data_IF_890627499996
#
_entry.id   IF_890627499996
#
_cell.length_a   1.000
_cell.length_b   1.000
_cell.length_c   1.000
_cell.angle_alpha   90.00
_cell.angle_beta   90.00
_cell.angle_gamma   90.00
#
_symmetry.space_group_name_H-M   'P 1'
#
loop_
_entity.id
_entity.type
_entity.pdbx_description
1 polymer ?
#
# COMPACT_ATOMS: atom_id res chain seq x y z
N UNK A 1 11.46 21.32 -9.49
CA UNK A 1 12.69 20.33 -9.65
C UNK A 1 13.23 20.76 -8.62
N UNK A 2 14.28 22.17 -8.63
CA UNK A 2 15.20 22.46 -7.33
C UNK A 2 14.59 22.41 -5.73
N UNK A 3 13.56 22.84 -6.03
CA UNK A 3 12.69 23.00 -4.46
C UNK A 3 12.37 21.27 -4.20
N UNK A 4 12.34 20.24 -5.21
CA UNK A 4 12.28 18.99 -4.73
C UNK A 4 13.32 18.22 -4.47
N UNK A 5 14.28 18.78 -5.44
CA UNK A 5 15.72 18.46 -4.80
C UNK A 5 16.57 18.66 -3.79
N UNK A 6 15.93 20.17 -3.22
CA UNK A 6 16.66 20.49 -1.97
C UNK A 6 15.72 19.71 -0.47
N UNK A 7 14.36 19.42 -0.69
CA UNK A 7 13.44 18.20 0.18
C UNK A 7 13.78 17.53 0.65
N UNK A 8 14.09 16.82 -0.68
CA UNK A 8 14.92 15.12 -0.49
C UNK A 8 16.01 15.21 0.10
N UNK A 9 17.25 16.13 0.23
CA UNK A 9 18.90 16.14 -0.22
C UNK A 9 18.34 16.01 2.18
N UNK A 10 17.17 16.89 2.48
CA UNK A 10 17.35 16.77 3.83
C UNK A 10 16.22 15.37 4.40
N UNK A 11 16.24 14.59 3.90
CA UNK A 11 15.84 13.41 4.61
C UNK A 11 16.56 12.41 5.11
N UNK A 12 16.01 11.43 5.85
CA UNK A 12 16.56 10.92 7.00
C UNK A 12 17.68 9.90 6.49
N UNK A 13 17.22 9.33 4.95
CA UNK A 13 18.19 8.06 4.58
C UNK A 13 18.53 8.60 2.92
N UNK A 14 20.05 8.93 2.95
CA UNK A 14 20.39 9.96 1.71
C UNK A 14 20.67 8.95 0.51
N UNK A 15 20.57 7.59 0.27
CA UNK A 15 21.48 6.53 -0.56
C UNK A 15 20.74 5.47 -0.50
N UNK A 16 20.91 4.58 -1.32
CA UNK A 16 20.19 3.22 -1.28
C UNK A 16 21.14 1.93 -0.21
N UNK A 17 22.23 2.62 0.15
CA UNK A 17 24.17 1.84 0.78
C UNK A 17 23.20 1.88 2.28
N UNK A 18 22.87 3.62 2.33
CA UNK A 18 22.92 3.69 3.76
C UNK A 18 21.26 2.56 4.26
N UNK A 19 20.13 2.52 3.52
CA UNK A 19 18.84 1.55 4.13
C UNK A 19 19.48 0.14 3.88
N UNK A 20 20.22 0.02 3.06
CA UNK A 20 21.16 -1.55 2.90
C UNK A 20 21.85 -1.79 4.37
N UNK A 21 22.56 -1.20 4.72
CA UNK A 21 23.74 -1.16 6.00
C UNK A 21 22.68 -1.17 7.28
N UNK A 22 21.26 -0.40 7.44
CA UNK A 22 20.29 -0.14 7.98
C UNK A 22 19.65 -2.08 8.37
N UNK A 23 19.08 -2.08 7.38
CA UNK A 23 18.76 -3.58 7.05
C UNK A 23 19.56 -4.33 7.63
N UNK A 24 20.55 -5.06 7.17
CA UNK A 24 21.47 -5.37 7.40
C UNK A 24 22.13 -5.71 9.76
N UNK A 25 22.00 -4.62 9.49
CA UNK A 25 22.11 -4.50 10.78
C UNK A 25 20.77 -4.77 11.13
N UNK A 26 19.47 -5.11 11.36
CA UNK A 26 18.49 -5.64 11.68
C UNK A 26 18.47 -7.11 11.63
N UNK A 27 18.89 -7.22 10.38
CA UNK A 27 19.54 -8.80 9.96
C UNK A 27 19.94 -9.54 10.93
N UNK A 28 21.28 -9.43 11.49
CA UNK A 28 22.14 -9.41 12.13
C UNK A 28 21.19 -9.73 13.54
N UNK A 29 20.63 -8.33 14.01
CA UNK A 29 20.26 -9.02 15.25
C UNK A 29 19.17 -10.22 15.18
N UNK A 30 17.89 -9.77 13.95
CA UNK A 30 17.03 -11.33 14.43
C UNK A 30 18.29 -12.53 14.39
N UNK A 31 19.10 -12.26 13.17
CA UNK A 31 20.23 -13.87 13.31
C UNK A 31 20.55 -14.20 14.86
N UNK A 32 20.99 -13.25 15.94
CA UNK A 32 21.63 -13.48 16.96
C UNK A 32 20.79 -13.63 18.13
N UNK A 33 19.00 -13.08 17.79
CA UNK A 33 18.17 -13.44 18.37
C UNK A 33 18.01 -14.56 18.39
N UNK A 34 17.78 -15.41 16.83
CA UNK A 34 17.57 -16.31 16.50
C UNK A 34 18.38 -17.29 17.31
N UNK A 35 19.32 -17.54 17.82
CA UNK A 35 20.79 -18.53 17.81
C UNK A 35 20.55 -18.32 19.19
N UNK A 36 19.88 -17.16 19.99
CA UNK A 36 20.35 -17.22 21.95
C UNK A 36 19.41 -17.54 22.43
N UNK A 37 17.97 -17.92 22.22
CA UNK A 37 16.71 -18.10 22.97
C UNK A 37 16.62 -16.68 23.29
N UNK A 38 16.98 -15.37 23.44
CA UNK A 38 16.63 -14.17 23.25
C UNK A 38 15.43 -13.77 22.51
N UNK A 39 14.71 -14.84 21.53
CA UNK A 39 13.47 -14.40 21.24
C UNK A 39 12.12 -13.56 21.85
N UNK A 40 12.21 -14.26 23.45
CA UNK A 40 11.34 -13.15 24.23
C UNK A 40 11.72 -11.96 24.14
N UNK A 41 12.67 -11.33 24.23
CA UNK A 41 13.23 -10.02 24.41
C UNK A 41 12.55 -9.28 22.71
N UNK A 42 13.01 -9.73 22.12
CA UNK A 42 12.48 -9.25 20.82
C UNK A 42 11.28 -9.45 20.37
N UNK A 43 10.39 -10.55 20.73
CA UNK A 43 8.72 -10.86 20.75
C UNK A 43 7.89 -9.43 21.78
N UNK A 44 9.09 -9.37 22.82
CA UNK A 44 8.33 -9.03 23.99
C UNK A 44 7.90 -7.60 23.50
N UNK A 45 8.87 -6.75 22.69
CA UNK A 45 7.91 -5.58 21.81
C UNK A 45 6.68 -5.69 21.28
N UNK A 46 6.15 -6.96 21.33
CA UNK A 46 5.19 -7.16 19.90
C UNK A 46 4.67 -8.86 20.75
N UNK A 47 3.68 -8.82 21.54
CA UNK A 47 2.52 -9.64 22.34
C UNK A 47 2.90 -11.15 22.19
N UNK A 48 4.18 -11.89 21.54
CA UNK A 48 3.28 -12.88 20.49
C UNK A 48 4.29 -13.96 21.50
N UNK A 49 5.11 -14.10 22.18
CA UNK A 49 5.49 -15.40 23.31
C UNK A 49 6.25 -16.48 22.34
N UNK A 50 6.19 -17.71 22.40
CA UNK A 50 6.87 -18.77 22.23
C UNK A 50 7.08 -19.73 21.01
N UNK A 51 5.56 -19.33 20.76
CA UNK A 51 4.67 -20.04 19.58
C UNK A 51 5.76 -19.45 18.44
N UNK A 52 6.61 -18.62 18.58
CA UNK A 52 7.52 -17.86 17.42
C UNK A 52 8.55 -18.62 16.82
N UNK A 53 9.10 -20.13 17.59
CA UNK A 53 9.99 -20.60 17.58
C UNK A 53 9.76 -21.56 16.57
N UNK A 54 8.41 -21.67 15.32
CA UNK A 54 7.98 -22.02 14.22
C UNK A 54 8.43 -21.53 12.64
N UNK A 55 8.24 -19.37 13.09
CA UNK A 55 9.31 -19.00 11.99
C UNK A 55 10.09 -19.13 11.37
N UNK A 56 10.63 -19.20 10.15
CA UNK A 56 11.52 -19.04 9.35
C UNK A 56 12.71 -17.49 9.66
N UNK A 57 13.73 -17.39 9.72
CA UNK A 57 14.57 -16.60 9.83
C UNK A 57 13.77 -15.11 8.93
N UNK A 58 13.69 -15.29 7.70
CA UNK A 58 12.87 -14.34 7.11
C UNK A 58 11.27 -13.85 7.37
N UNK A 59 10.76 -15.03 7.97
CA UNK A 59 9.90 -14.60 8.54
C UNK A 59 9.76 -13.46 9.44
N UNK A 60 10.63 -13.83 10.38
CA UNK A 60 11.02 -12.72 11.62
C UNK A 60 11.42 -11.11 11.06
N UNK A 61 12.55 -11.65 10.30
CA UNK A 61 13.17 -10.21 9.65
C UNK A 61 12.18 -9.63 9.05
N UNK A 62 11.22 -9.95 8.37
CA UNK A 62 9.91 -9.10 7.72
C UNK A 62 9.16 -8.79 8.92
N UNK A 63 8.62 -9.38 9.91
CA UNK A 63 7.92 -8.58 11.19
C UNK A 63 8.65 -7.59 11.52
N UNK A 64 10.14 -7.71 11.94
CA UNK A 64 10.40 -6.74 12.36
C UNK A 64 11.56 -5.86 11.52
N UNK A 65 10.67 -5.69 10.45
CA UNK A 65 11.30 -4.43 9.09
C UNK A 65 10.65 -2.92 10.20
N UNK A 66 11.35 -1.94 9.50
CA UNK A 66 11.09 -0.62 10.28
C UNK A 66 10.61 0.37 9.24
N UNK A 67 9.61 0.73 9.90
CA UNK A 67 8.79 1.88 8.52
C UNK A 67 10.00 3.02 7.99
N UNK A 68 10.77 3.63 8.36
CA UNK A 68 11.90 4.41 7.74
C UNK A 68 12.72 3.99 6.97
N UNK A 69 13.28 2.77 6.85
CA UNK A 69 13.86 2.24 5.61
C UNK A 69 13.21 1.51 4.41
N UNK A 70 12.10 1.70 4.74
CA UNK A 70 10.72 0.82 3.41
C UNK A 70 10.71 1.87 2.88
N UNK A 71 10.17 3.23 3.87
CA UNK A 71 9.69 4.73 3.28
C UNK A 71 11.17 5.20 2.48
N UNK A 72 12.48 5.11 3.12
CA UNK A 72 13.49 5.41 2.50
C UNK A 72 13.65 5.21 0.66
N UNK A 73 13.28 3.96 0.60
CA UNK A 73 13.00 3.11 -0.59
C UNK A 73 12.40 3.58 -1.43
N UNK A 74 10.73 4.22 -1.10
CA UNK A 74 9.92 4.86 -2.37
C UNK A 74 10.67 6.31 -2.40
N UNK A 75 11.12 7.08 -1.33
CA UNK A 75 11.58 8.07 -1.52
C UNK A 75 12.77 8.18 -2.44
N UNK A 76 14.02 7.53 -2.38
CA UNK A 76 14.88 7.48 -3.49
C UNK A 76 14.62 7.01 -5.12
N UNK A 77 13.64 6.24 -5.13
CA UNK A 77 13.31 5.57 -5.92
C UNK A 77 12.20 7.00 -6.78
N UNK A 78 11.19 7.67 -5.90
CA UNK A 78 10.40 9.24 -6.50
C UNK A 78 11.98 10.37 -7.02
N UNK A 79 13.14 10.19 -6.42
CA UNK A 79 13.71 11.08 -6.15
C UNK A 79 14.94 11.08 -7.93
N UNK A 80 15.03 9.54 -7.92
CA UNK A 80 15.82 9.01 -9.33
C UNK A 80 15.08 9.29 -10.39
N UNK A 81 13.89 8.70 -10.01
CA UNK A 81 13.07 8.68 -11.28
C UNK A 81 12.80 10.17 -11.86
N UNK A 82 12.54 11.58 -10.57
CA UNK A 82 13.06 13.03 -11.24
C UNK A 82 13.93 13.41 -12.06
N UNK A 83 15.27 13.43 -11.10
CA UNK A 83 16.59 13.22 -11.60
C UNK A 83 16.71 12.57 -12.85
N UNK A 84 17.13 11.38 -13.29
CA UNK A 84 17.30 10.62 -14.39
C UNK A 84 15.63 10.25 -15.13
N UNK A 85 14.80 11.23 -15.11
CA UNK A 85 13.31 11.05 -15.91
C UNK A 85 12.99 10.36 -16.49
N UNK A 86 12.85 8.97 -15.54
CA UNK A 86 12.88 7.52 -15.53
C UNK A 86 11.47 7.06 -14.75
N UNK A 87 10.54 7.23 -14.73
CA UNK A 87 9.16 6.93 -14.38
C UNK A 87 9.03 5.07 -14.20
N UNK A 88 10.00 4.50 -14.78
CA UNK A 88 9.93 2.74 -14.37
C UNK A 88 10.65 2.73 -13.27
N UNK A 89 11.60 3.50 -12.68
CA UNK A 89 12.43 3.41 -11.48
C UNK A 89 11.34 4.22 -10.25
N UNK A 90 10.53 4.75 -10.46
CA UNK A 90 8.90 4.91 -10.01
C UNK A 90 8.10 4.14 -8.72
N UNK A 91 7.71 3.33 -10.47
CA UNK A 91 6.77 2.30 -9.93
C UNK A 91 7.06 0.75 -9.87
N UNK A 92 8.74 0.51 -10.28
CA UNK A 92 9.38 -0.28 -9.43
C UNK A 92 9.70 -0.17 -8.03
N UNK A 93 10.12 1.15 -7.61
CA UNK A 93 10.02 1.90 -6.14
C UNK A 93 8.84 1.64 -5.68
N UNK A 94 7.97 2.53 -6.15
CA UNK A 94 6.26 1.83 -5.41
C UNK A 94 6.13 0.11 -5.23
N UNK A 95 6.15 -0.47 -6.25
CA UNK A 95 6.54 -1.53 -6.00
C UNK A 95 7.01 -2.59 -4.99
N UNK A 96 8.16 -2.04 -4.62
CA UNK A 96 9.39 -3.04 -3.53
C UNK A 96 8.66 -2.35 -2.39
N UNK A 97 8.19 -0.95 -2.46
CA UNK A 97 7.65 -0.46 -1.12
C UNK A 97 6.22 -1.11 -0.56
N UNK A 98 5.47 -1.18 -1.52
CA UNK A 98 4.43 -1.56 -1.10
C UNK A 98 4.15 -3.29 -0.97
N UNK A 99 5.15 -3.85 -1.24
CA UNK A 99 5.20 -5.73 -1.28
C UNK A 99 5.77 -5.86 0.20
N UNK A 100 6.89 -4.96 0.51
CA UNK A 100 7.62 -4.99 1.79
C UNK A 100 6.31 -4.10 3.07
N UNK A 101 5.95 -3.52 2.77
CA UNK A 101 4.76 -2.42 3.83
C UNK A 101 4.15 -3.63 3.80
N UNK A 102 3.29 -4.36 2.78
CA UNK A 102 2.50 -5.17 2.91
C UNK A 102 2.51 -6.16 4.16
N UNK A 103 3.57 -6.53 3.81
CA UNK A 103 4.50 -8.04 4.35
C UNK A 103 4.80 -7.65 5.98
N UNK A 104 5.40 -6.34 6.48
CA UNK A 104 5.43 -5.51 7.63
C UNK A 104 4.36 -5.18 8.40
N UNK A 105 2.91 -4.65 7.54
CA UNK A 105 1.33 -4.90 8.12
C UNK A 105 0.76 -5.68 8.77
N UNK A 106 0.82 -6.98 7.31
CA UNK A 106 0.02 -8.06 7.94
C UNK A 106 -0.62 -8.30 9.09
N UNK A 107 0.13 -7.97 10.14
CA UNK A 107 0.05 -8.27 11.16
C UNK A 107 -0.78 -7.15 12.44
N UNK A 108 -1.07 -5.93 11.61
CA UNK A 108 -2.19 -4.90 12.35
C UNK A 108 -3.60 -4.94 11.77
N UNK A 109 -4.20 -5.23 12.91
CA UNK A 109 -5.95 -5.62 12.98
C UNK A 109 -6.03 -3.48 12.60
N UNK A 110 -6.87 -3.40 11.07
CA UNK A 110 -6.81 -2.52 10.51
C UNK A 110 -5.51 -1.89 9.41
N UNK A 111 -5.81 -1.25 8.46
CA UNK A 111 -6.50 -0.68 7.91
C UNK A 111 -6.41 -1.24 6.46
N UNK A 112 -6.98 -2.59 6.14
CA UNK A 112 -6.41 -3.47 5.06
C UNK A 112 -7.05 -2.69 3.55
N UNK A 113 -7.72 -1.12 4.05
CA UNK A 113 -8.02 -0.71 2.30
C UNK A 113 -7.20 -0.02 1.39
N UNK A 114 -5.96 0.76 2.39
CA UNK A 114 -4.91 1.09 1.73
C UNK A 114 -3.57 0.18 1.09
N UNK A 115 -3.73 -1.02 1.58
CA UNK A 115 -2.97 -2.46 1.01
C UNK A 115 -3.46 -2.62 -0.69
N UNK A 116 -4.85 -2.17 -0.80
CA UNK A 116 -5.36 -2.44 -2.03
C UNK A 116 -5.34 -1.09 -3.13
N UNK A 117 -4.77 0.23 -2.46
CA UNK A 117 -4.55 1.11 -3.60
C UNK A 117 -2.93 0.89 -3.28
N UNK A 118 -1.97 0.17 -2.48
CA UNK A 118 -0.54 -0.08 -2.60
C UNK A 118 -0.57 -1.29 -3.87
N UNK A 119 -1.76 -2.13 -3.52
CA UNK A 119 -1.67 -3.21 -4.78
C UNK A 119 -1.94 -3.00 -6.14
N UNK A 120 -3.03 -1.66 -5.87
CA UNK A 120 -3.22 -1.41 -7.45
C UNK A 120 -1.93 -0.63 -8.23
N UNK A 121 -1.32 -0.26 -7.31
CA UNK A 121 -0.16 0.46 -8.00
C UNK A 121 1.12 -0.78 -8.77
N UNK A 122 0.44 -1.83 -7.83
CA UNK A 122 1.76 -3.20 -7.98
C UNK A 122 0.75 -3.96 -9.34
N UNK A 123 -0.01 -3.53 -9.35
CA UNK A 123 -0.93 -4.18 -10.83
C UNK A 123 -1.18 -5.41 -10.18
N UNK A 124 -1.36 -5.82 -9.12
CA UNK A 124 -1.06 -7.19 -8.66
C UNK A 124 -2.45 -7.67 -8.04
N UNK A 125 -3.02 -8.24 -9.52
CA UNK A 125 -5.21 -9.06 -9.40
C UNK A 125 -5.11 -9.37 -8.45
N UNK A 126 -3.72 -10.79 -7.96
CA UNK A 126 -4.45 -11.96 -7.45
C UNK A 126 -4.23 -11.19 -5.98
N UNK A 127 -3.27 -10.73 -5.79
CA UNK A 127 -3.03 -10.15 -4.17
C UNK A 127 -4.38 -9.02 -4.17
N UNK A 128 -4.98 -8.38 -4.71
CA UNK A 128 -6.41 -7.67 -5.09
C UNK A 128 -7.31 -8.48 -4.40
N UNK A 129 -7.62 -9.75 -4.88
CA UNK A 129 -8.45 -11.06 -4.85
C UNK A 129 -8.38 -11.38 -2.84
N UNK A 130 -7.17 -11.52 -2.86
CA UNK A 130 -6.95 -11.82 -1.05
C UNK A 130 -7.22 -10.81 -0.40
N UNK A 131 -6.61 -9.60 -0.35
CA UNK A 131 -7.14 -8.73 1.08
C UNK A 131 -8.33 -8.51 1.36
N UNK A 132 -9.39 -8.62 0.20
CA UNK A 132 -11.00 -8.23 0.39
C UNK A 132 -11.88 -9.65 0.50
N UNK A 133 -11.52 -10.65 1.34
CA UNK A 133 -11.75 -11.91 1.30
C UNK A 133 -13.39 -12.17 1.90
N UNK A 134 -14.12 -10.83 2.28
CA UNK A 134 -15.04 -11.29 3.47
C UNK A 134 -15.90 -9.95 3.44
N UNK A 135 -17.48 -10.00 3.60
CA UNK A 135 -18.18 -8.77 2.90
C UNK A 135 -18.32 -7.61 4.15
N UNK A 136 -18.58 -6.62 4.69
CA UNK A 136 -18.55 -5.84 5.53
C UNK A 136 -19.54 -5.01 5.92
N UNK A 137 -20.79 -5.62 6.51
CA UNK A 137 -21.98 -4.99 7.15
C UNK A 137 -21.18 -4.14 8.54
N UNK A 138 -22.09 -3.25 8.72
CA UNK A 138 -22.22 -2.27 9.76
C UNK A 138 -22.76 -3.19 11.00
N UNK A 139 -22.05 -3.48 11.86
CA UNK A 139 -22.09 -4.03 13.25
C UNK A 139 -22.12 -2.93 14.03
N UNK A 140 -23.39 -3.08 14.96
CA UNK A 140 -24.16 -1.90 15.84
C UNK A 140 -23.31 -1.80 17.18
N UNK A 141 -22.26 -3.00 17.03
CA UNK A 141 -21.08 -3.08 18.53
C UNK A 141 -19.82 -2.38 18.30
N UNK A 142 -19.87 -2.10 16.80
CA UNK A 142 -18.30 -0.99 16.85
C UNK A 142 -18.84 0.55 15.52
N UNK A 143 -18.33 1.35 16.18
CA UNK A 143 -18.55 2.71 16.24
C UNK A 143 -17.23 2.71 14.60
N UNK A 144 -17.90 2.72 12.98
CA UNK A 144 -16.57 2.73 12.30
C UNK A 144 -17.05 3.90 11.99
N UNK A 145 -15.71 4.44 11.37
CA UNK A 145 -15.69 5.60 10.14
C UNK A 145 -15.87 5.15 9.18
N UNK A 146 -17.49 5.94 8.91
CA UNK A 146 -17.86 6.21 6.95
C UNK A 146 -17.82 6.38 6.46
N UNK A 147 -16.70 6.76 6.03
CA UNK A 147 -15.30 7.50 4.54
C UNK A 147 -14.85 5.91 4.66
N UNK A 148 -14.37 4.94 5.74
CA UNK A 148 -13.65 4.14 5.91
C UNK A 148 -14.25 2.61 5.32
N UNK A 149 -15.84 2.46 6.09
CA UNK A 149 -16.53 1.46 5.59
C UNK A 149 -17.15 1.40 4.17
N UNK A 150 -17.61 3.15 3.52
CA UNK A 150 -17.74 3.33 2.55
C UNK A 150 -16.85 2.88 1.53
N UNK A 151 -15.56 3.75 1.76
CA UNK A 151 -14.25 3.37 0.67
C UNK A 151 -14.29 1.69 0.40
N UNK A 152 -13.81 0.82 1.31
CA UNK A 152 -14.19 -0.35 1.43
C UNK A 152 -15.05 -1.04 0.71
N UNK A 153 -15.95 -1.29 0.97
CA UNK A 153 -17.28 -1.50 0.23
C UNK A 153 -17.52 -1.04 -1.15
N UNK A 154 -16.90 -0.22 -1.19
CA UNK A 154 -16.50 0.19 -2.85
C UNK A 154 -15.90 -0.36 -4.01
N UNK A 155 -14.26 -0.08 -3.19
CA UNK A 155 -13.49 -0.55 -3.47
C UNK A 155 -13.38 -2.02 -3.88
N UNK A 156 -14.60 -2.94 -3.02
CA UNK A 156 -14.37 -4.33 -3.05
C UNK A 156 -15.43 -4.52 -4.05
N UNK A 157 -16.52 -4.14 -4.11
CA UNK A 157 -17.62 -4.15 -5.29
C UNK A 157 -16.68 -3.59 -6.87
N UNK A 158 -15.57 -2.71 -7.10
CA UNK A 158 -14.49 -2.86 -7.83
C UNK A 158 -13.70 -3.85 -8.73
N UNK A 159 -13.56 -4.11 -7.54
CA UNK A 159 -12.34 -4.87 -7.71
C UNK A 159 -12.68 -6.85 -7.11
N UNK A 160 -13.09 -7.30 -6.60
CA UNK A 160 -13.05 -8.54 -6.29
C UNK A 160 -14.36 -9.26 -6.19
N UNK A 161 -15.72 -8.56 -5.98
CA UNK A 161 -16.86 -9.22 -5.83
C UNK A 161 -18.11 -8.21 -6.45
N UNK A 162 -18.25 -8.48 -8.17
CA UNK A 162 -19.42 -7.64 -8.80
C UNK A 162 -20.62 -7.80 -8.15
N UNK A 163 -20.95 -8.97 -7.38
CA UNK A 163 -22.61 -9.28 -6.74
C UNK A 163 -22.48 -8.40 -5.67
N UNK A 164 -21.48 -7.55 -4.86
CA UNK A 164 -22.12 -6.86 -3.66
C UNK A 164 -22.41 -5.34 -4.14
N UNK A 165 -22.77 -5.18 -5.68
CA UNK A 165 -22.87 -3.77 -6.10
C UNK A 165 -24.26 -3.40 -5.77
N UNK A 166 -25.06 -3.88 -5.27
CA UNK A 166 -26.49 -3.78 -5.17
C UNK A 166 -26.31 -3.08 -4.00
N UNK A 167 -26.26 -4.45 -2.55
CA UNK A 167 -25.87 -3.97 -1.20
C UNK A 167 -24.62 -2.34 -1.16
N UNK A 168 -23.28 -2.26 -1.94
CA UNK A 168 -23.09 -1.40 -1.61
C UNK A 168 -23.56 -0.24 -2.25
N UNK A 169 -24.21 -0.12 -3.11
CA UNK A 169 -24.96 1.14 -3.46
C UNK A 169 -26.12 1.70 -2.61
N UNK A 170 -26.72 0.39 -1.69
CA UNK A 170 -27.63 0.83 -0.72
C UNK A 170 -26.95 1.27 0.44
N UNK A 171 -26.26 1.03 0.95
CA UNK A 171 -24.87 1.23 2.11
C UNK A 171 -24.94 3.03 1.63
N UNK A 172 -24.16 2.90 0.18
CA UNK A 172 -23.44 4.15 -0.01
C UNK A 172 -24.92 5.27 0.04
N UNK A 173 -25.98 4.84 -0.83
CA UNK A 173 -26.58 5.77 -1.29
C UNK A 173 -27.24 6.27 0.68
N UNK A 174 -27.19 5.47 1.79
CA UNK A 174 -27.82 5.65 3.29
C UNK A 174 -26.61 6.36 3.82
N UNK A 175 -25.58 6.59 3.65
CA UNK A 175 -24.56 7.28 4.06
C UNK A 175 -23.79 7.96 3.92
N UNK A 176 -23.23 8.28 2.36
CA UNK A 176 -22.55 9.35 2.40
C UNK A 176 -23.12 10.96 2.44
N UNK A 177 -24.04 11.07 2.59
CA UNK A 177 -24.66 12.46 3.54
C UNK A 177 -24.10 12.89 4.79
N UNK A 178 -23.75 11.51 5.16
CA UNK A 178 -22.98 11.69 6.68
C UNK A 178 -21.22 12.45 6.25
N UNK A 179 -20.79 11.93 5.26
CA UNK A 179 -19.52 12.38 4.83
C UNK A 179 -19.07 13.36 4.19
N UNK A 180 -18.26 14.30 5.55
CA UNK A 180 -18.28 15.73 5.18
C UNK A 180 -17.04 16.85 4.71
N UNK A 181 -16.11 15.53 4.57
CA UNK A 181 -14.79 16.10 3.79
C UNK A 181 -14.69 16.04 2.32
N UNK A 182 -14.71 17.40 1.93
CA UNK A 182 -14.69 17.65 0.89
C UNK A 182 -13.84 16.69 -0.54
N UNK A 183 -12.46 16.09 0.31
CA UNK A 183 -11.95 14.90 -0.26
C UNK A 183 -12.62 13.55 -0.06
N UNK A 184 -12.60 13.38 1.07
CA UNK A 184 -13.09 11.75 1.46
C UNK A 184 -14.69 12.00 0.62
N UNK A 185 -15.52 12.86 0.74
CA UNK A 185 -16.81 12.96 -0.46
C UNK A 185 -16.26 12.61 -1.81
N UNK A 186 -15.31 13.18 -2.18
CA UNK A 186 -15.19 13.00 -3.56
C UNK A 186 -14.51 11.74 -3.98
N UNK A 187 -13.71 11.13 -3.41
CA UNK A 187 -13.09 10.00 -3.50
C UNK A 187 -13.94 8.70 -3.80
N UNK A 188 -15.06 9.32 -2.49
CA UNK A 188 -16.75 8.35 -2.50
C UNK A 188 -17.03 7.70 -4.08
N UNK A 189 -17.81 9.31 -4.17
CA UNK A 189 -18.21 9.79 -5.65
C UNK A 189 -17.68 9.26 -6.93
N UNK A 190 -16.25 9.10 -6.67
CA UNK A 190 -15.18 8.61 -7.51
C UNK A 190 -15.83 7.31 -7.91
N UNK A 191 -15.41 6.70 -6.56
CA UNK A 191 -15.30 5.19 -6.56
C UNK A 191 -16.78 4.38 -6.94
N UNK A 192 -17.73 4.89 -6.59
CA UNK A 192 -19.01 5.09 -6.96
C UNK A 192 -19.36 4.81 -8.37
N UNK A 193 -19.01 6.22 -8.62
CA UNK A 193 -18.59 6.41 -10.50
C UNK A 193 -18.38 5.27 -11.11
N UNK A 194 -16.72 4.66 -10.81
CA UNK A 194 -16.55 3.32 -11.20
C UNK A 194 -17.08 2.37 -11.05
N UNK A 195 -17.99 2.12 -10.32
CA UNK A 195 -18.83 0.85 -9.81
C UNK A 195 -20.31 1.10 -10.75
N UNK A 196 -20.82 2.40 -11.41
CA UNK A 196 -21.77 2.19 -11.70
C UNK A 196 -21.39 2.23 -13.21
N UNK A 197 -19.85 2.63 -13.58
CA UNK A 197 -19.51 3.30 -14.97
C UNK A 197 -20.09 4.84 -15.25
N UNK A 198 -20.39 5.47 -14.37
CA UNK A 198 -20.53 6.98 -14.65
C UNK A 198 -19.39 7.85 -14.89
N UNK A 199 -19.02 7.95 -16.09
CA UNK A 199 -17.71 8.46 -16.44
C UNK A 199 -17.63 10.75 -16.03
N UNK A 200 -18.86 10.30 -16.39
CA UNK A 200 -18.87 12.11 -15.47
C UNK A 200 -18.69 12.46 -14.45
N UNK A 201 -19.24 11.20 -13.62
CA UNK A 201 -19.07 11.25 -12.07
C UNK A 201 -18.08 11.26 -11.63
N UNK A 202 -17.51 10.04 -12.57
CA UNK A 202 -15.38 9.72 -12.40
C UNK A 202 -14.97 10.56 -12.61
N UNK A 203 -14.93 11.30 -13.62
CA UNK A 203 -14.33 12.76 -14.13
C UNK A 203 -14.02 13.81 -13.17
N UNK A 204 -15.13 14.41 -12.99
CA UNK A 204 -15.65 15.76 -11.86
C UNK A 204 -14.82 15.48 -10.41
N UNK A 205 -15.15 13.87 -10.22
CA UNK A 205 -14.49 13.57 -9.14
C UNK A 205 -13.47 13.68 -8.75
N UNK A 206 -12.58 12.98 -10.11
CA UNK A 206 -10.83 12.90 -10.00
C UNK A 206 -10.13 14.12 -9.64
N UNK A 207 -11.15 14.93 -10.56
CA UNK A 207 -10.16 16.20 -10.71
C UNK A 207 -10.80 17.20 -9.55
N UNK A 208 -11.78 16.62 -8.85
CA UNK A 208 -11.62 17.65 -7.30
C UNK A 208 -10.90 16.81 -5.73
N UNK A 209 -10.60 15.84 -6.43
CA UNK A 209 -9.50 15.01 -5.44
C UNK A 209 -8.30 15.36 -5.95
N UNK A 210 -7.90 15.95 -7.18
CA UNK A 210 -6.35 16.35 -7.69
C UNK A 210 -6.38 18.04 -6.83
N UNK A 211 -7.62 18.90 -7.02
CA UNK A 211 -7.23 20.21 -6.37
C UNK A 211 -7.51 19.94 -4.84
N UNK A 212 -8.08 19.36 -4.87
CA UNK A 212 -8.18 18.92 -2.64
C UNK A 212 -6.92 17.72 -2.18
N UNK A 213 -6.21 17.27 -3.02
CA UNK A 213 -5.40 16.15 -2.51
C UNK A 213 -4.49 16.92 -1.16
N UNK A 214 -3.92 18.17 -1.85
CA UNK A 214 -2.90 18.65 -0.25
C UNK A 214 -3.40 19.05 0.85
N UNK A 215 -5.16 18.95 0.62
CA UNK A 215 -5.80 19.18 1.98
C UNK A 215 -6.09 17.68 2.76
N UNK A 216 -5.97 17.16 1.91
CA UNK A 216 -6.20 15.48 2.49
C UNK A 216 -5.50 15.34 3.94
N UNK A 217 -6.63 15.26 4.78
CA UNK A 217 -6.28 15.26 6.54
C UNK A 217 -5.37 13.45 6.79
N UNK A 218 -5.97 12.35 6.30
CA UNK A 218 -5.32 11.19 6.87
C UNK A 218 -4.11 10.92 5.63
N UNK A 219 -3.75 11.04 4.26
CA UNK A 219 -2.84 11.77 4.01
C UNK A 219 -1.63 12.52 4.18
N UNK A 220 -2.23 13.24 4.88
CA UNK A 220 -1.25 14.42 5.90
C UNK A 220 -0.89 14.31 7.11
N UNK A 221 -1.23 12.67 7.27
CA UNK A 221 -0.24 12.30 8.73
C UNK A 221 -0.05 11.17 8.35
N UNK A 222 1.23 10.24 8.92
CA UNK A 222 1.61 9.00 9.32
C UNK A 222 2.74 9.05 8.35
N UNK A 223 2.93 8.03 7.39
CA UNK A 223 3.92 7.83 6.33
C UNK A 223 3.94 8.49 5.06
N UNK A 224 2.52 8.95 4.55
CA UNK A 224 2.28 9.67 3.56
C UNK A 224 2.70 11.14 3.99
N UNK A 225 2.76 11.76 4.86
CA UNK A 225 3.24 13.11 5.31
C UNK A 225 4.95 13.21 5.62
N UNK A 226 5.27 11.67 6.09
CA UNK A 226 6.70 11.67 5.79
C UNK A 226 7.47 11.49 4.77
N UNK A 227 6.62 10.94 3.68
CA UNK A 227 7.55 10.43 2.33
C UNK A 227 7.16 12.05 1.49
N UNK A 228 6.42 12.58 2.33
CA UNK A 228 6.25 13.93 1.34
C UNK A 228 5.19 13.91 0.26
N UNK A 229 4.58 12.21 0.15
CA UNK A 229 3.24 12.34 -1.20
C UNK A 229 2.38 12.98 -1.22
N UNK A 230 1.83 13.67 -0.38
CA UNK A 230 0.64 14.49 -0.20
C UNK A 230 0.71 15.83 -0.89
N UNK A 231 1.91 15.85 -1.23
CA UNK A 231 2.37 17.39 -1.69
C UNK A 231 3.45 17.62 -3.07
N UNK A 232 4.21 16.31 -3.17
CA UNK A 232 5.18 16.76 -4.61
C UNK A 232 5.04 15.59 -5.16
N UNK A 233 4.63 13.77 -4.88
CA UNK A 233 4.03 12.83 -5.44
C UNK A 233 2.57 12.60 -5.48
N UNK A 234 1.90 12.74 -6.23
CA UNK A 234 0.24 12.52 -5.79
C UNK A 234 0.35 10.38 -6.33
N UNK A 235 1.34 10.07 -5.34
CA UNK A 235 1.00 8.36 -5.66
C UNK A 235 -0.52 7.81 -5.91
N UNK A 236 -1.13 8.26 -4.23
CA UNK A 236 -2.39 7.89 -3.71
C UNK A 236 -3.45 8.06 -5.38
N UNK A 237 -2.98 9.18 -6.49
CA UNK A 237 -4.00 9.32 -7.28
C UNK A 237 -3.65 8.65 -8.33
N UNK A 238 -2.32 8.34 -8.35
CA UNK A 238 -1.91 7.12 -9.77
C UNK A 238 -2.30 6.40 -9.47
N UNK A 239 -2.89 5.73 -8.12
CA UNK A 239 -3.28 3.94 -7.99
C UNK A 239 -4.62 4.40 -8.37
N UNK A 240 -5.09 5.43 -7.93
CA UNK A 240 -7.08 5.43 -8.13
C UNK A 240 -7.27 5.84 -10.26
N UNK A 241 -5.85 6.37 -11.06
CA UNK A 241 -5.89 7.04 -12.38
C UNK A 241 -5.77 5.47 -12.66
N UNK A 242 -5.19 4.46 -12.15
CA UNK A 242 -5.29 3.34 -12.99
C UNK A 242 -6.96 2.59 -12.64
N UNK A 243 -7.37 3.02 -11.33
CA UNK A 243 -8.29 1.72 -11.08
C UNK A 243 -9.62 2.15 -12.21
N UNK A 244 -9.76 3.35 -12.57
CA UNK A 244 -10.76 3.56 -13.87
C UNK A 244 -10.48 2.08 -14.95
N UNK A 245 -9.47 1.78 -15.01
CA UNK A 245 -9.11 0.28 -16.03
C UNK A 245 -9.92 -0.78 -15.56
N UNK A 246 -9.95 -0.83 -14.27
CA UNK A 246 -10.55 -2.10 -14.13
C UNK A 246 -12.12 -2.14 -14.69
N UNK A 247 -12.76 -1.14 -14.76
CA UNK A 247 -14.17 -1.16 -14.93
C UNK A 247 -13.74 -0.90 -16.59
N UNK A 248 -13.55 0.05 -17.04
CA UNK A 248 -13.32 0.16 -18.55
C UNK A 248 -12.33 1.37 -19.09
N UNK A 249 -11.33 0.84 -19.36
CA UNK A 249 -9.88 1.37 -20.33
C UNK A 249 -10.22 2.12 -21.50
N UNK A 250 -11.33 2.85 -21.79
CA UNK A 250 -12.06 3.84 -22.52
C UNK A 250 -12.07 4.43 -21.64
N UNK A 251 -12.01 5.27 -20.24
CA UNK A 251 -12.21 6.54 -19.65
C UNK A 251 -10.77 7.38 -19.78
N UNK A 252 -10.91 8.57 -20.32
CA UNK A 252 -9.80 9.47 -20.16
C UNK A 252 -10.15 10.18 -19.04
N UNK A 253 -9.29 10.27 -18.23
CA UNK A 253 -9.20 11.35 -17.08
C UNK A 253 -8.51 12.70 -17.68
N UNK A 254 -8.62 13.87 -17.58
CA UNK A 254 -7.48 15.23 -17.60
C UNK A 254 -7.14 15.08 -16.51
N UNK A 255 -5.24 14.83 -17.01
CA UNK A 255 -4.53 15.39 -15.88
C UNK A 255 -4.05 16.56 -15.61
N UNK A 256 -4.23 17.34 -14.81
CA UNK A 256 -3.86 18.70 -14.50
C UNK A 256 -2.10 18.56 -13.76
N UNK A 257 -1.96 17.84 -12.70
CA UNK A 257 -0.49 17.59 -12.78
C UNK A 257 0.23 16.71 -13.23
N UNK A 258 1.23 17.47 -13.70
CA UNK A 258 2.66 17.30 -14.40
C UNK A 258 2.81 15.92 -14.04
N UNK A 259 3.13 15.48 -12.80
CA UNK A 259 4.00 14.20 -12.25
C UNK A 259 3.06 13.21 -13.01
N UNK A 260 1.69 13.17 -12.55
CA UNK A 260 0.50 12.08 -12.81
C UNK A 260 0.58 11.75 -14.57
N UNK A 261 0.23 13.01 -14.90
CA UNK A 261 0.41 12.74 -16.65
C UNK A 261 1.69 12.25 -17.33
N UNK A 262 2.74 12.85 -16.73
CA UNK A 262 3.96 11.61 -16.96
C UNK A 262 4.23 10.31 -17.06
N UNK A 263 3.87 9.50 -15.09
CA UNK A 263 3.66 8.55 -15.36
C UNK A 263 2.42 7.53 -16.00
N UNK A 264 1.21 8.32 -16.19
CA UNK A 264 0.31 7.52 -16.90
C UNK A 264 0.37 7.62 -18.40
N UNK A 265 1.46 7.98 -19.17
CA UNK A 265 1.73 8.00 -20.06
C UNK A 265 2.85 6.61 -19.97
N UNK A 266 3.70 6.35 -19.34
CA UNK A 266 4.46 5.01 -19.12
C UNK A 266 3.55 4.06 -19.08
N UNK A 267 2.33 4.14 -18.17
CA UNK A 267 1.18 3.17 -18.15
C UNK A 267 0.47 2.64 -19.42
N UNK A 268 0.18 3.66 -20.23
CA UNK A 268 -0.41 3.84 -21.30
C UNK A 268 0.45 3.04 -22.17
N UNK A 269 1.58 3.39 -22.17
CA UNK A 269 2.31 2.63 -23.50
C UNK A 269 3.35 1.57 -22.88
N UNK A 270 2.92 1.24 -21.88
CA UNK A 270 3.89 -0.25 -21.52
C UNK A 270 2.24 -0.82 -20.29
N UNK A 271 1.36 -1.66 -21.18
CA UNK A 271 0.04 -2.35 -20.44
C UNK A 271 0.87 -3.31 -20.03
N UNK A 272 1.19 -3.96 -20.53
CA UNK A 272 2.38 -5.06 -19.98
C UNK A 272 3.37 -5.02 -18.80
N UNK A 273 3.51 -3.88 -18.01
CA UNK A 273 4.41 -3.95 -17.42
C UNK A 273 4.49 -4.76 -16.01
N UNK A 274 5.57 -5.20 -16.19
CA UNK A 274 6.02 -6.14 -15.26
C UNK A 274 6.80 -5.57 -14.42
N UNK A 275 5.98 -5.19 -12.82
CA UNK A 275 7.38 -4.40 -11.68
C UNK A 275 8.57 -4.87 -11.38
N UNK A 276 9.99 -4.35 -11.61
CA UNK A 276 10.88 -4.96 -11.39
C UNK A 276 11.35 -4.49 -9.67
N UNK A 277 12.66 -5.33 -9.23
CA UNK A 277 13.37 -5.01 -8.31
C UNK A 277 13.62 -3.46 -8.72
N UNK A 278 13.50 -1.83 -7.56
CA UNK A 278 13.45 -0.57 -7.75
C UNK A 278 15.10 -0.88 -8.27
N UNK A 279 15.84 -1.61 -7.11
CA UNK A 279 17.17 -1.95 -6.56
C UNK A 279 17.61 -3.32 -5.91
N UNK A 280 18.16 -3.79 -6.06
CA UNK A 280 18.45 -5.43 -5.68
C UNK A 280 19.28 -4.89 -4.90
N UNK A 281 18.82 -5.89 -3.18
CA UNK A 281 19.34 -5.79 -2.42
C UNK A 281 20.73 -7.35 -2.70
N UNK A 282 21.81 -6.91 -1.82
CA UNK A 282 22.77 -7.42 -2.05
C UNK A 282 23.34 -8.34 -0.73
N UNK A 283 23.97 -9.28 -0.77
CA UNK A 283 25.09 -9.79 0.37
C UNK A 283 24.07 -10.64 1.48
N UNK A 284 23.80 -10.42 2.57
CA UNK A 284 22.98 -11.17 3.34
C UNK A 284 21.48 -10.58 3.25
N UNK A 285 21.15 -9.57 2.21
CA UNK A 285 19.56 -9.49 2.39
C UNK A 285 19.30 -9.64 0.65
N UNK A 286 19.69 -10.27 0.15
CA UNK A 286 19.56 -11.24 -1.10
C UNK A 286 18.36 -12.16 -1.45
N UNK A 287 18.38 -12.50 -0.33
CA UNK A 287 17.39 -13.17 -0.08
C UNK A 287 15.75 -12.40 -0.09
N UNK A 288 15.76 -11.26 0.17
CA UNK A 288 14.25 -10.38 -0.21
C UNK A 288 14.34 -10.45 -1.55
N UNK A 289 14.90 -10.21 -2.61
CA UNK A 289 15.34 -9.98 -3.94
C UNK A 289 13.88 -11.18 -4.51
N UNK A 290 14.43 -12.66 -3.80
CA UNK A 290 13.40 -13.46 -3.96
C UNK A 290 11.89 -13.76 -3.87
N UNK A 291 11.89 -13.21 -2.55
CA UNK A 291 10.48 -12.53 -1.64
C UNK A 291 9.92 -11.81 -2.84
N UNK A 292 10.38 -10.35 -3.23
CA UNK A 292 10.17 -9.60 -4.14
C UNK A 292 9.70 -9.76 -5.53
N UNK A 293 10.60 -10.97 -6.16
CA UNK A 293 9.90 -10.75 -7.42
C UNK A 293 9.06 -12.45 -7.31
N UNK A 294 9.36 -13.33 -6.23
CA UNK A 294 8.37 -14.48 -6.63
C UNK A 294 7.21 -13.95 -6.83
N UNK A 295 6.08 -15.22 -7.20
CA UNK A 295 4.64 -14.93 -7.27
C UNK A 295 4.09 -14.32 -5.60
N UNK A 296 4.01 -13.69 -5.33
CA UNK A 296 4.17 -12.61 -4.22
C UNK A 296 2.47 -13.32 -3.24
N UNK A 297 1.57 -13.38 -4.11
CA UNK A 297 0.72 -13.86 -3.37
C UNK A 297 0.39 -15.02 -3.37
N UNK A 298 0.96 -16.02 -3.61
CA UNK A 298 1.06 -17.72 -3.09
C UNK A 298 2.02 -17.13 -1.39
N UNK A 299 3.32 -16.65 -1.55
CA UNK A 299 4.25 -16.28 -0.56
C UNK A 299 3.45 -15.67 0.31
N UNK A 300 2.73 -14.72 0.19
CA UNK A 300 1.54 -13.71 0.97
C UNK A 300 0.43 -14.61 2.01
N UNK A 301 -0.09 -15.73 0.74
CA UNK A 301 -1.62 -16.86 1.33
C UNK A 301 -0.89 -17.93 2.72
N UNK A 302 0.85 -18.40 2.09
CA UNK A 302 1.02 -19.46 3.16
C UNK A 302 1.90 -18.99 4.38
N UNK A 303 2.44 -17.38 3.98
CA UNK A 303 2.97 -16.79 5.36
C UNK A 303 2.11 -16.44 5.71
N UNK A 304 0.81 -15.74 5.70
CA UNK A 304 -0.81 -15.36 6.70
C UNK A 304 -0.68 -16.86 7.42
N UNK A 305 -1.39 -18.14 6.68
CA UNK A 305 -1.58 -19.30 6.86
C UNK A 305 -0.96 -19.47 8.47
N UNK A 306 0.33 -19.55 8.17
CA UNK A 306 1.19 -20.08 9.69
C UNK A 306 0.80 -18.88 10.75
N UNK A 307 0.86 -17.37 10.00
CA UNK A 307 0.73 -16.62 11.27
C UNK A 307 -0.72 -16.97 11.92
N UNK A 308 -1.72 -17.11 11.43
CA UNK A 308 -2.94 -17.03 11.67
C UNK A 308 -3.15 -18.44 12.95
N UNK A 309 -2.81 -19.36 11.98
CA UNK A 309 -1.96 -20.57 12.94
C UNK A 309 -1.70 -20.87 14.85
N UNK A 310 -0.69 -19.99 14.43
CA UNK A 310 -0.07 -19.12 15.91
C UNK A 310 -1.02 -18.93 16.69
N UNK A 311 -1.65 -17.38 15.91
CA UNK A 311 -2.52 -17.03 16.78
C UNK A 311 -3.62 -17.39 17.53
N UNK A 312 -4.06 -18.79 16.48
CA UNK A 312 -5.35 -19.57 17.19
C UNK A 312 -4.83 -20.33 18.39
N UNK A 313 -3.43 -20.36 18.86
CA UNK A 313 -2.51 -21.72 19.79
C UNK A 313 -2.64 -20.68 20.88
N UNK A 314 -2.24 -19.23 20.64
CA UNK A 314 -2.43 -18.58 21.63
C UNK A 314 -3.23 -17.81 22.43
N UNK A 315 -4.94 -17.50 21.18
CA UNK A 315 -6.08 -17.57 21.70
C UNK A 315 -6.39 -18.79 22.64
N UNK A 316 -6.42 -19.73 22.69
CA UNK A 316 -6.57 -20.37 23.49
C UNK A 316 -6.18 -20.92 24.91
N UNK A 317 -5.16 -20.13 25.15
CA UNK A 317 -4.12 -20.49 26.12
C UNK A 317 -4.46 -19.50 27.47
N UNK A 318 -5.65 -18.52 27.08
CA UNK A 318 -6.24 -17.80 28.29
C UNK A 318 -7.42 -18.36 28.43
#
# INVERSE_FOLDING_TARGET
>A
MKKIEKEFNNSVHQNFDEIQQSLIRLFDRVMAAASNHEYCGLLNSNTWGDHYHKLSFSELFLMNLNDKEILGILNIAIYQAVVDNDYKQLLNGIFTYSRLRLLNRAYLSGPADWIIVEGAVNNDTELQGLVYTKSLALDNTVSYDKTLLLSRNLLRAIVIEPDLKNETKELYSKLIGEVTSKFDRAFLEYLYGVITGDYQLIRANFEEMEQCYSRCQWLSSGWYREAGLNKTVPVFLLGLYQLKNVVNNSIELPLKNEYLREASHVIRESPDYKPQIFKPFEGSLQFLNDILISDFVPFYRGYRAKIEAIRKVVGRSN
#
